data_IF_368199068259
#
_entry.id   IF_368199068259
#
_cell.length_a   1.000
_cell.length_b   1.000
_cell.length_c   1.000
_cell.angle_alpha   90.00
_cell.angle_beta   90.00
_cell.angle_gamma   90.00
#
_symmetry.space_group_name_H-M   'P 1'
#
loop_
_entity.id
_entity.type
_entity.pdbx_description
1 polymer ?
#
# COMPACT_ATOMS: atom_id res chain seq x y z
N UNK A 1 -13.88 7.40 9.57
CA UNK A 1 -15.31 6.88 8.67
C UNK A 1 -14.59 5.12 8.85
N UNK A 2 -15.29 4.38 8.34
CA UNK A 2 -14.51 2.72 8.34
C UNK A 2 -14.35 2.97 6.02
N UNK A 3 -13.47 1.61 6.25
CA UNK A 3 -13.34 1.38 5.04
C UNK A 3 -14.22 1.14 4.07
N UNK A 4 -15.13 -0.20 5.14
CA UNK A 4 -16.21 -0.70 4.85
C UNK A 4 -17.78 0.15 3.77
N UNK A 5 -17.71 1.26 4.98
CA UNK A 5 -18.68 2.40 5.04
C UNK A 5 -18.25 2.90 3.71
N UNK A 6 -16.69 3.13 3.17
CA UNK A 6 -16.35 4.26 1.90
C UNK A 6 -16.64 3.19 0.66
N UNK A 7 -16.26 1.66 0.88
CA UNK A 7 -16.53 1.03 -0.74
C UNK A 7 -17.77 0.28 -0.65
N UNK A 8 -18.82 0.56 0.11
CA UNK A 8 -19.98 0.47 0.01
C UNK A 8 -21.27 2.05 -0.30
N UNK A 9 -20.20 3.17 -0.03
CA UNK A 9 -20.70 3.95 -0.58
C UNK A 9 -20.16 4.27 -1.69
N UNK A 10 -18.74 3.58 -2.56
CA UNK A 10 -18.56 4.05 -3.68
C UNK A 10 -19.31 3.09 -5.21
N UNK A 11 -19.57 1.68 -3.97
CA UNK A 11 -20.62 0.92 -5.16
C UNK A 11 -21.98 1.46 -5.38
N UNK A 12 -22.47 1.72 -4.24
CA UNK A 12 -24.06 2.40 -4.41
C UNK A 12 -24.45 3.45 -5.07
N UNK A 13 -23.52 4.27 -4.38
CA UNK A 13 -23.87 6.12 -5.32
C UNK A 13 -22.61 6.28 -6.31
N UNK A 14 -21.85 5.67 -6.15
CA UNK A 14 -20.38 5.75 -7.23
C UNK A 14 -20.61 5.41 -8.45
N UNK A 15 -22.03 4.37 -8.38
CA UNK A 15 -22.30 3.21 -10.03
C UNK A 15 -23.23 4.73 -10.79
N UNK A 16 -24.47 5.11 -9.92
CA UNK A 16 -25.19 6.15 -10.57
C UNK A 16 -24.42 7.49 -10.60
N UNK A 17 -23.96 7.75 -10.36
CA UNK A 17 -22.75 9.30 -10.36
C UNK A 17 -21.98 8.80 -11.54
N UNK A 18 -21.49 7.93 -11.76
CA UNK A 18 -20.61 7.02 -13.10
C UNK A 18 -21.32 7.24 -13.89
N UNK A 19 -22.47 6.87 -14.14
CA UNK A 19 -23.58 6.62 -15.03
C UNK A 19 -24.23 8.06 -15.48
N UNK A 20 -24.61 8.94 -14.43
CA UNK A 20 -25.17 9.94 -14.79
C UNK A 20 -23.75 11.04 -15.72
N UNK A 21 -22.74 11.41 -14.91
CA UNK A 21 -21.53 12.09 -15.17
C UNK A 21 -20.92 11.37 -16.94
N UNK A 22 -21.30 9.86 -17.09
CA UNK A 22 -20.81 9.12 -18.56
C UNK A 22 -21.99 9.91 -19.73
N UNK A 23 -22.96 10.14 -18.86
CA UNK A 23 -24.46 10.87 -19.86
C UNK A 23 -23.97 12.13 -20.42
N UNK A 24 -23.59 13.01 -19.34
CA UNK A 24 -23.00 14.28 -19.35
C UNK A 24 -21.58 14.61 -20.43
N UNK A 25 -21.09 13.47 -20.06
CA UNK A 25 -19.55 13.67 -21.00
C UNK A 25 -19.51 13.20 -21.98
N UNK A 26 -20.68 12.20 -22.40
CA UNK A 26 -21.13 12.22 -23.98
C UNK A 26 -22.18 12.87 -24.59
N UNK A 27 -22.67 13.84 -23.85
CA UNK A 27 -23.45 14.92 -24.25
C UNK A 27 -22.88 16.07 -24.99
N UNK A 28 -21.51 16.44 -23.62
CA UNK A 28 -20.46 17.32 -24.32
C UNK A 28 -19.59 17.43 -25.74
N UNK A 29 -19.34 16.02 -25.96
CA UNK A 29 -18.83 15.32 -27.35
C UNK A 29 -19.43 16.18 -28.39
N UNK A 30 -21.31 16.46 -28.41
CA UNK A 30 -21.40 16.56 -29.56
C UNK A 30 -21.94 18.11 -29.35
N UNK A 31 -20.90 18.25 -28.70
CA UNK A 31 -20.69 20.36 -28.67
C UNK A 31 -19.68 20.26 -29.49
N UNK A 32 -19.29 21.58 -30.03
CA UNK A 32 -18.05 21.89 -31.07
C UNK A 32 -17.35 22.03 -30.21
N UNK A 33 -15.99 20.90 -30.21
CA UNK A 33 -14.94 21.44 -29.70
C UNK A 33 -13.50 22.07 -29.74
N UNK A 34 -13.11 23.14 -29.00
CA UNK A 34 -11.67 23.47 -29.47
C UNK A 34 -11.07 21.95 -29.33
N UNK A 35 -10.20 21.97 -30.62
CA UNK A 35 -9.08 20.75 -30.78
C UNK A 35 -8.79 20.69 -29.43
N UNK A 36 -8.49 19.59 -29.06
CA UNK A 36 -7.58 18.95 -27.53
C UNK A 36 -6.43 19.28 -28.38
N UNK A 37 -5.45 20.20 -27.05
CA UNK A 37 -3.99 20.66 -27.60
C UNK A 37 -3.71 19.37 -27.47
N UNK A 38 -2.23 18.45 -28.38
CA UNK A 38 -1.42 17.55 -27.82
C UNK A 38 -0.35 18.24 -27.05
N UNK A 39 -1.05 19.36 -26.67
CA UNK A 39 0.24 19.59 -25.57
C UNK A 39 0.67 18.89 -24.53
N UNK A 40 2.19 19.21 -23.85
CA UNK A 40 2.65 17.97 -22.94
C UNK A 40 1.69 18.72 -22.08
N UNK A 41 1.52 17.99 -20.50
CA UNK A 41 0.95 18.60 -19.76
C UNK A 41 1.73 19.61 -18.56
N UNK A 42 1.47 20.54 -17.80
CA UNK A 42 1.66 21.52 -17.03
C UNK A 42 1.58 21.34 -15.96
N UNK A 43 0.81 20.71 -15.26
CA UNK A 43 0.26 20.64 -14.20
C UNK A 43 -0.27 19.25 -13.67
N UNK A 44 0.51 18.47 -12.74
CA UNK A 44 0.05 17.37 -12.49
C UNK A 44 -0.84 16.70 -11.44
N UNK A 45 -1.79 16.17 -11.50
CA UNK A 45 -2.56 15.49 -10.16
C UNK A 45 -2.12 13.80 -10.83
N UNK A 46 -1.19 13.26 -9.59
CA UNK A 46 -1.39 12.07 -8.69
C UNK A 46 -2.31 11.81 -8.00
N UNK A 47 -3.41 10.64 -8.51
CA UNK A 47 -4.39 9.96 -7.16
C UNK A 47 -4.24 8.90 -6.95
N UNK A 48 -3.63 8.48 -5.23
CA UNK A 48 -3.48 7.49 -4.13
C UNK A 48 -4.56 7.53 -3.30
N UNK A 49 -5.66 6.96 -2.79
CA UNK A 49 -6.34 7.68 -1.64
C UNK A 49 -5.83 6.23 -0.45
N UNK A 50 -6.12 4.78 -1.01
CA UNK A 50 -5.92 3.66 0.11
C UNK A 50 -4.27 2.93 -0.86
N UNK A 51 -4.50 2.23 0.90
CA UNK A 51 -3.24 1.35 0.31
C UNK A 51 -1.53 1.96 0.60
N UNK A 52 -1.86 1.96 1.58
CA UNK A 52 -0.26 2.68 2.29
C UNK A 52 0.84 2.28 1.67
N UNK A 53 1.05 0.56 1.59
CA UNK A 53 1.97 0.02 0.47
C UNK A 53 2.14 0.57 -0.48
N UNK A 54 1.24 0.56 -1.27
CA UNK A 54 1.04 0.66 -3.08
C UNK A 54 1.81 2.14 -2.95
N UNK A 55 1.98 3.33 -2.43
CA UNK A 55 3.10 4.40 -2.30
C UNK A 55 4.73 4.03 -2.27
N UNK A 56 4.82 2.77 -1.84
CA UNK A 56 6.60 2.20 -1.60
C UNK A 56 6.58 1.95 -3.10
N UNK A 57 5.76 1.40 -3.68
CA UNK A 57 5.74 0.74 -4.94
C UNK A 57 5.61 1.67 -6.21
N UNK A 58 4.95 2.71 -6.04
CA UNK A 58 4.98 3.58 -7.02
C UNK A 58 6.03 4.45 -7.54
N UNK A 59 7.54 4.00 -6.97
CA UNK A 59 8.66 4.99 -7.36
C UNK A 59 9.01 4.53 -8.78
N UNK A 60 8.76 3.69 -9.31
CA UNK A 60 8.34 3.91 -11.05
C UNK A 60 7.81 4.37 -11.86
N UNK A 61 6.30 4.69 -11.19
CA UNK A 61 5.36 5.59 -12.11
C UNK A 61 5.86 6.90 -11.73
N UNK A 62 6.21 7.01 -10.18
CA UNK A 62 7.20 8.76 -10.09
C UNK A 62 7.94 8.81 -11.22
N UNK A 63 8.93 8.34 -11.60
CA UNK A 63 9.98 8.42 -12.30
C UNK A 63 9.29 8.75 -13.67
N UNK A 64 8.54 8.26 -14.01
CA UNK A 64 7.83 8.73 -15.24
C UNK A 64 7.31 9.87 -15.08
N UNK A 65 6.57 10.41 -14.39
CA UNK A 65 5.81 11.40 -14.14
C UNK A 65 6.37 12.32 -13.91
N UNK A 66 7.85 12.58 -13.19
CA UNK A 66 8.90 13.52 -12.88
C UNK A 66 9.49 13.66 -14.23
N UNK A 67 9.40 12.74 -15.53
CA UNK A 67 9.74 12.95 -16.51
C UNK A 67 8.85 13.76 -17.34
N UNK A 68 7.34 13.52 -17.33
CA UNK A 68 6.23 14.43 -17.90
C UNK A 68 6.17 16.13 -17.60
N UNK A 69 6.14 16.28 -16.35
CA UNK A 69 5.81 17.48 -15.41
C UNK A 69 7.01 17.93 -14.60
N UNK A 70 7.24 19.19 -14.01
CA UNK A 70 8.13 19.51 -13.27
C UNK A 70 7.87 18.47 -11.70
N UNK A 71 8.69 18.23 -10.78
CA UNK A 71 8.00 18.32 -9.67
C UNK A 71 7.55 19.33 -8.61
N UNK A 72 7.44 20.39 -9.19
CA UNK A 72 7.09 21.65 -8.26
C UNK A 72 5.19 22.01 -8.52
N UNK A 73 5.54 21.62 -10.22
CA UNK A 73 3.94 21.35 -10.82
C UNK A 73 2.96 19.79 -10.53
N UNK A 74 3.78 19.06 -9.79
CA UNK A 74 3.36 17.43 -9.43
C UNK A 74 2.85 17.68 -8.18
N UNK A 75 1.00 17.39 -7.94
CA UNK A 75 0.27 17.29 -6.93
C UNK A 75 -0.43 15.92 -6.49
N UNK A 76 -0.66 15.65 -5.29
CA UNK A 76 -0.45 13.98 -4.76
C UNK A 76 -2.05 14.26 -4.01
N UNK A 77 -2.83 13.40 -3.92
CA UNK A 77 -4.31 13.25 -3.34
C UNK A 77 -4.12 12.45 -2.91
N UNK A 78 -3.99 12.77 -1.42
CA UNK A 78 -4.02 10.88 -0.36
C UNK A 78 -4.79 11.55 0.87
N UNK A 79 -5.11 10.32 1.11
CA UNK A 79 -5.79 10.44 2.86
C UNK A 79 -4.61 10.74 3.39
N UNK A 80 -5.46 11.45 4.91
CA UNK A 80 -4.37 11.95 5.64
C UNK A 80 -3.96 11.31 6.28
N UNK A 81 -3.64 9.88 6.67
CA UNK A 81 -2.77 8.91 7.10
C UNK A 81 -1.77 8.52 6.31
N UNK A 82 -1.65 8.97 5.51
CA UNK A 82 -0.53 8.35 4.08
C UNK A 82 0.19 9.33 3.95
N UNK A 83 -0.07 11.11 4.21
CA UNK A 83 0.98 12.02 4.16
C UNK A 83 2.38 11.57 4.83
N UNK A 84 2.68 11.22 5.93
CA UNK A 84 3.63 11.11 6.60
C UNK A 84 4.55 9.87 5.76
N UNK A 85 4.16 9.21 5.53
CA UNK A 85 4.80 8.04 4.61
C UNK A 85 5.13 9.35 3.00
N UNK A 86 4.57 10.20 2.73
CA UNK A 86 4.26 10.80 0.97
C UNK A 86 5.93 11.48 1.31
N UNK A 87 5.42 11.97 2.45
CA UNK A 87 6.75 13.26 2.71
C UNK A 87 7.93 12.24 3.08
N UNK A 88 8.04 11.31 3.91
CA UNK A 88 9.19 10.30 3.39
C UNK A 88 9.51 9.94 2.34
N UNK A 89 8.86 9.33 1.74
CA UNK A 89 9.50 9.07 0.30
C UNK A 89 9.85 10.31 -0.54
N UNK A 90 9.54 11.07 -0.31
CA UNK A 90 10.43 12.71 -0.84
C UNK A 90 9.68 12.37 -2.78
N UNK A 91 8.57 12.22 -2.80
CA UNK A 91 8.41 12.08 -4.32
C UNK A 91 7.80 13.65 -5.10
N UNK A 92 7.30 14.08 -4.20
CA UNK A 92 6.94 15.85 -4.71
C UNK A 92 7.04 16.75 -2.84
N UNK A 93 7.24 18.03 -3.42
CA UNK A 93 7.36 18.90 -2.39
C UNK A 93 6.14 18.73 -1.14
N UNK A 94 6.24 18.99 0.06
CA UNK A 94 4.83 18.84 1.13
C UNK A 94 4.13 19.95 0.78
N UNK A 95 4.16 21.10 0.15
CA UNK A 95 3.29 21.90 -0.12
C UNK A 95 2.26 21.31 -1.29
N UNK A 96 2.84 20.31 -2.23
CA UNK A 96 1.97 20.02 -3.03
C UNK A 96 0.81 18.92 -3.05
N UNK A 97 1.02 18.27 -1.44
CA UNK A 97 0.49 17.54 -0.99
C UNK A 97 -1.07 17.85 -0.66
N UNK A 98 -2.24 16.98 -1.04
CA UNK A 98 -3.35 17.39 -0.59
C UNK A 98 -4.24 15.96 -0.34
N UNK A 99 -4.02 16.27 1.51
CA UNK A 99 -4.91 15.60 2.14
C UNK A 99 -6.23 15.48 2.50
N UNK A 100 -7.01 14.36 2.39
CA UNK A 100 -8.41 14.56 2.95
C UNK A 100 -8.40 13.74 4.02
N UNK A 101 -9.11 14.05 4.99
CA UNK A 101 -9.43 13.60 6.16
C UNK A 101 -10.47 12.57 6.30
N UNK A 102 -10.07 10.84 6.91
CA UNK A 102 -11.59 9.84 6.84
C UNK A 102 -12.14 9.95 8.13
N UNK A 103 -12.02 11.00 9.03
CA UNK A 103 -12.73 10.01 10.50
C UNK A 103 -13.93 10.49 10.68
N UNK A 104 -14.66 11.67 9.63
CA UNK A 104 -15.85 11.45 9.85
C UNK A 104 -16.41 12.24 7.98
N UNK A 105 -17.69 11.61 7.77
CA UNK A 105 -18.29 12.11 6.47
C UNK A 105 -18.15 13.38 5.76
N UNK A 106 -18.63 14.15 6.87
CA UNK A 106 -18.65 15.67 6.90
C UNK A 106 -17.53 16.31 6.70
N UNK A 107 -16.53 15.90 7.51
CA UNK A 107 -15.00 16.25 6.98
C UNK A 107 -14.54 15.56 5.47
N UNK A 108 -14.34 14.27 5.09
CA UNK A 108 -14.26 13.70 3.95
C UNK A 108 -14.48 14.61 2.91
N UNK A 109 -16.26 14.81 2.95
CA UNK A 109 -16.90 15.93 2.02
C UNK A 109 -16.11 16.99 1.72
N UNK A 110 -15.92 17.82 2.84
CA UNK A 110 -15.56 19.16 3.05
C UNK A 110 -14.07 19.06 2.48
N UNK A 111 -12.96 18.00 2.66
CA UNK A 111 -11.66 18.46 2.49
C UNK A 111 -12.04 17.73 0.98
N UNK A 112 -12.87 17.12 0.55
CA UNK A 112 -12.91 16.16 -1.15
C UNK A 112 -13.23 17.61 -1.79
N UNK A 113 -14.27 18.79 -1.16
CA UNK A 113 -14.61 19.62 -2.40
C UNK A 113 -13.37 20.89 -2.32
N UNK A 114 -13.19 21.31 -0.85
CA UNK A 114 -11.62 22.23 -0.78
C UNK A 114 -10.32 20.96 -1.63
N UNK A 115 -10.47 20.19 -1.96
CA UNK A 115 -9.66 19.94 -3.12
C UNK A 115 -9.49 20.23 -4.28
N UNK A 116 -10.93 19.52 -4.75
CA UNK A 116 -11.54 19.75 -6.05
C UNK A 116 -10.91 21.73 -6.51
N UNK A 117 -11.34 22.57 -5.51
CA UNK A 117 -11.44 24.00 -5.52
C UNK A 117 -10.11 24.10 -5.91
N UNK A 118 -9.12 23.66 -4.84
CA UNK A 118 -7.66 23.92 -4.99
C UNK A 118 -6.66 23.45 -6.27
N UNK A 119 -7.40 21.79 -6.99
CA UNK A 119 -6.94 21.34 -8.21
C UNK A 119 -7.35 22.31 -9.32
N UNK A 120 -8.40 22.94 -9.11
CA UNK A 120 -8.93 23.93 -10.41
C UNK A 120 -8.47 25.37 -10.17
N UNK A 121 -8.17 25.92 -9.20
CA UNK A 121 -7.63 26.97 -9.14
C UNK A 121 -5.84 27.19 -9.05
N UNK A 122 -5.37 25.80 -8.96
CA UNK A 122 -3.83 25.59 -10.10
C UNK A 122 -3.86 25.41 -11.32
N UNK A 123 -5.35 25.07 -11.89
CA UNK A 123 -5.32 24.49 -13.16
C UNK A 123 -4.33 23.90 -13.60
N UNK A 124 -4.55 22.49 -12.96
CA UNK A 124 -4.45 20.87 -12.84
C UNK A 124 -4.95 20.17 -14.16
N UNK A 125 -4.27 20.08 -15.16
CA UNK A 125 -4.18 19.80 -16.62
C UNK A 125 -4.02 18.15 -17.18
N UNK A 126 -3.65 17.71 -16.34
CA UNK A 126 -3.13 16.24 -15.55
C UNK A 126 -3.66 15.70 -14.86
N UNK A 127 -4.90 14.26 -14.35
CA UNK A 127 -4.98 13.73 -13.41
C UNK A 127 -4.19 12.21 -13.88
N UNK A 128 -3.75 11.21 -12.63
CA UNK A 128 -3.76 10.27 -13.06
C UNK A 128 -4.15 9.52 -11.66
N UNK A 129 -4.95 8.81 -12.25
CA UNK A 129 -5.92 7.92 -11.43
C UNK A 129 -4.79 6.52 -10.87
N UNK A 130 -4.11 6.69 -9.70
CA UNK A 130 -3.38 5.68 -9.73
C UNK A 130 -4.52 4.20 -8.74
N UNK A 131 -5.35 4.84 -8.44
CA UNK A 131 -6.57 3.34 -7.78
C UNK A 131 -6.75 3.28 -8.72
N UNK A 132 -6.77 1.63 -9.06
CA UNK A 132 -7.33 0.64 -9.97
C UNK A 132 -8.59 0.78 -10.86
N UNK A 133 -9.64 0.51 -9.63
CA UNK A 133 -10.93 0.70 -9.86
C UNK A 133 -12.14 1.70 -8.99
N UNK A 134 -11.97 2.81 -8.45
CA UNK A 134 -12.24 3.29 -7.52
C UNK A 134 -13.27 4.38 -8.66
N UNK A 135 -14.59 4.37 -7.88
CA UNK A 135 -15.43 5.26 -8.83
C UNK A 135 -15.34 6.82 -8.03
N UNK A 136 -14.74 7.28 -6.90
CA UNK A 136 -14.58 8.16 -6.31
C UNK A 136 -13.48 9.05 -6.86
N UNK A 137 -12.55 8.36 -7.20
CA UNK A 137 -11.41 8.99 -7.87
C UNK A 137 -11.42 9.23 -9.50
N UNK A 138 -11.83 8.42 -10.35
CA UNK A 138 -12.62 8.45 -11.45
C UNK A 138 -13.80 9.95 -11.79
N UNK A 139 -14.28 10.31 -10.29
CA UNK A 139 -15.53 11.34 -10.64
C UNK A 139 -14.90 12.50 -10.25
N UNK A 140 -13.54 12.21 -9.03
CA UNK A 140 -12.68 13.35 -8.64
C UNK A 140 -11.35 14.22 -9.80
N UNK A 141 -10.99 12.97 -10.88
CA UNK A 141 -10.26 13.69 -11.89
C UNK A 141 -11.39 14.36 -13.10
N UNK A 142 -12.29 13.63 -13.08
CA UNK A 142 -13.70 14.79 -14.00
C UNK A 142 -13.44 15.88 -13.26
N UNK A 143 -14.03 15.61 -12.33
CA UNK A 143 -14.22 17.30 -11.80
C UNK A 143 -13.35 18.20 -11.63
N UNK A 144 -11.86 17.85 -11.69
CA UNK A 144 -10.85 18.55 -11.07
C UNK A 144 -10.61 19.57 -12.27
N UNK A 145 -11.36 18.92 -13.48
CA UNK A 145 -11.12 20.15 -14.61
C UNK A 145 -10.11 19.76 -15.51
N UNK A 146 -9.29 18.33 -15.01
CA UNK A 146 -7.93 17.96 -15.72
C UNK A 146 -8.57 17.64 -17.30
N UNK A 147 -7.68 18.25 -18.47
CA UNK A 147 -8.45 17.50 -19.69
C UNK A 147 -7.58 16.03 -19.83
N UNK A 148 -6.48 15.76 -19.62
CA UNK A 148 -5.86 14.70 -19.81
C UNK A 148 -6.49 13.80 -18.21
N UNK A 149 -6.88 12.60 -18.16
CA UNK A 149 -7.22 11.95 -17.40
C UNK A 149 -6.76 10.15 -17.37
N UNK A 150 -6.09 9.85 -16.69
CA UNK A 150 -5.66 8.34 -17.00
C UNK A 150 -6.14 7.56 -15.80
N UNK A 151 -6.48 6.24 -16.09
CA UNK A 151 -6.73 5.47 -14.97
C UNK A 151 -7.34 3.83 -15.65
N UNK A 152 -7.48 2.90 -14.92
CA UNK A 152 -7.78 1.95 -15.63
C UNK A 152 -9.76 1.88 -16.28
N UNK A 153 -9.45 1.10 -17.24
CA UNK A 153 -10.89 0.57 -17.50
C UNK A 153 -11.72 -0.31 -17.77
N UNK A 154 -12.36 -0.63 -17.62
CA UNK A 154 -13.17 -2.12 -17.53
C UNK A 154 -13.40 -2.12 -19.21
N UNK A 155 -13.04 -2.16 -20.42
CA UNK A 155 -13.58 -2.73 -21.59
C UNK A 155 -14.93 -3.08 -22.18
N UNK A 156 -14.56 -4.82 -21.19
CA UNK A 156 -16.04 -5.72 -21.88
C UNK A 156 -16.50 -6.26 -20.38
N UNK A 157 -16.63 -5.37 -18.93
CA UNK A 157 -16.77 -5.72 -17.81
C UNK A 157 -16.17 -6.68 -16.92
N UNK A 158 -14.65 -6.74 -17.11
CA UNK A 158 -13.87 -7.89 -16.24
C UNK A 158 -13.26 -6.60 -15.41
N UNK A 159 -14.09 -5.56 -14.82
CA UNK A 159 -13.99 -5.00 -13.63
C UNK A 159 -14.95 -4.05 -13.05
N UNK A 160 -14.81 -2.94 -12.24
CA UNK A 160 -15.99 -2.51 -11.54
C UNK A 160 -16.33 -1.46 -12.61
N UNK A 161 -17.51 -0.94 -12.85
CA UNK A 161 -17.71 0.38 -13.87
C UNK A 161 -17.63 1.60 -13.44
N UNK A 162 -16.69 2.19 -14.17
CA UNK A 162 -16.42 3.82 -13.54
C UNK A 162 -16.61 4.67 -14.91
N UNK A 163 -17.91 4.49 -15.77
CA UNK A 163 -18.14 5.29 -16.97
C UNK A 163 -16.85 5.36 -17.79
N UNK A 164 -17.85 6.25 -18.80
CA UNK A 164 -16.41 7.06 -19.49
C UNK A 164 -15.66 8.53 -19.43
N UNK A 165 -15.19 8.68 -18.11
CA UNK A 165 -14.90 9.64 -16.77
C UNK A 165 -13.46 9.84 -17.78
N UNK A 166 -12.71 8.93 -18.12
CA UNK A 166 -11.29 8.83 -18.64
C UNK A 166 -11.42 9.14 -19.87
N UNK A 167 -9.83 9.71 -20.36
CA UNK A 167 -9.67 10.12 -21.75
C UNK A 167 -9.09 9.21 -22.10
N UNK A 168 -7.66 8.42 -21.30
CA UNK A 168 -6.44 7.66 -21.75
C UNK A 168 -6.98 6.55 -20.92
N UNK A 169 -7.41 5.82 -21.22
CA UNK A 169 -8.02 4.00 -20.52
C UNK A 169 -7.27 3.02 -20.18
N UNK A 170 -6.78 2.87 -19.22
CA UNK A 170 -5.83 1.85 -19.61
C UNK A 170 -6.74 0.22 -18.99
N UNK A 171 -5.94 -0.85 -19.88
CA UNK A 171 -6.45 -2.04 -19.20
C UNK A 171 -5.55 -2.62 -18.25
N UNK A 172 -6.69 -2.79 -17.31
CA UNK A 172 -5.75 -3.52 -15.60
C UNK A 172 -4.86 -5.53 -16.41
N UNK A 173 -4.09 -5.22 -16.13
CA UNK A 173 -3.10 -6.32 -16.84
C UNK A 173 -2.81 -7.19 -15.09
N UNK A 174 -3.75 -8.24 -15.34
CA UNK A 174 -3.39 -9.15 -13.38
C UNK A 174 -2.65 -9.91 -13.73
N UNK A 175 -1.67 -10.07 -14.64
CA UNK A 175 -0.44 -10.66 -15.05
C UNK A 175 1.11 -9.76 -14.58
N UNK A 176 0.74 -8.67 -14.35
CA UNK A 176 1.88 -7.20 -13.66
C UNK A 176 1.84 -7.05 -12.63
N UNK A 177 2.74 -7.14 -11.83
CA UNK A 177 2.91 -6.65 -10.36
C UNK A 177 2.51 -5.11 -10.40
N UNK A 178 2.21 -5.18 -9.07
CA UNK A 178 1.65 -3.48 -9.19
C UNK A 178 2.33 -2.58 -9.19
N UNK A 179 3.47 -2.32 -8.93
CA UNK A 179 4.17 -1.38 -9.24
C UNK A 179 4.92 -0.80 -11.37
N UNK A 180 4.56 -2.74 -11.36
CA UNK A 180 4.57 -2.49 -13.18
C UNK A 180 3.03 -1.95 -13.23
N UNK A 181 2.14 -2.22 -12.86
CA UNK A 181 0.98 -1.20 -13.55
C UNK A 181 0.76 -0.17 -13.19
N UNK A 182 1.29 0.43 -12.07
CA UNK A 182 1.04 2.02 -11.95
C UNK A 182 2.22 2.58 -12.65
N UNK A 183 3.41 1.90 -12.73
CA UNK A 183 4.04 2.45 -14.26
C UNK A 183 3.22 2.40 -15.34
N UNK A 184 2.60 1.86 -15.98
CA UNK A 184 1.46 1.37 -17.12
C UNK A 184 0.72 2.74 -17.23
N UNK A 185 -0.01 3.01 -15.91
CA UNK A 185 -0.59 4.17 -15.79
C UNK A 185 0.09 5.50 -15.81
N UNK A 186 1.41 5.61 -15.36
CA UNK A 186 1.83 7.00 -15.79
C UNK A 186 2.75 6.94 -17.23
N UNK A 187 2.79 6.04 -17.87
CA UNK A 187 3.40 5.82 -18.92
C UNK A 187 2.26 6.27 -20.04
N UNK A 188 1.24 6.02 -20.26
CA UNK A 188 -0.39 6.37 -20.61
C UNK A 188 -0.63 8.07 -20.77
N UNK A 189 -0.08 8.47 -19.56
CA UNK A 189 -0.15 10.14 -19.13
C UNK A 189 0.72 10.19 -20.74
N UNK A 190 1.53 9.98 -21.53
CA UNK A 190 2.08 10.31 -22.12
C UNK A 190 1.94 10.12 -23.41
N UNK A 191 1.27 9.29 -23.80
CA UNK A 191 0.79 8.77 -25.04
C UNK A 191 -0.59 9.55 -25.34
N UNK A 192 -0.81 9.53 -27.19
CA UNK A 192 -2.52 10.03 -27.23
C UNK A 192 -3.44 9.01 -26.86
N UNK A 193 -4.75 9.34 -26.76
CA UNK A 193 -5.67 8.49 -26.32
C UNK A 193 -6.08 7.46 -27.01
N UNK A 194 -6.25 7.82 -28.39
CA UNK A 194 -6.03 7.67 -29.58
C UNK A 194 -5.37 6.34 -29.77
N UNK A 195 -4.58 5.83 -28.87
CA UNK A 195 -3.31 4.58 -28.75
C UNK A 195 -3.64 3.75 -28.10
N UNK A 196 -4.73 3.90 -27.03
CA UNK A 196 -5.01 3.40 -25.75
C UNK A 196 -6.49 2.43 -26.30
N UNK A 197 -6.25 1.48 -25.84
CA UNK A 197 -5.38 0.52 -24.73
C UNK A 197 -3.82 -0.10 -25.09
N UNK A 198 -3.44 -0.03 -26.17
CA UNK A 198 -2.09 -0.66 -26.86
C UNK A 198 -1.20 0.31 -26.41
N UNK A 199 0.19 -0.88 -25.53
CA UNK A 199 1.07 0.22 -24.28
C UNK A 199 1.95 -0.87 -25.16
N UNK A 200 3.15 0.55 -26.04
CA UNK A 200 4.43 -0.49 -26.96
C UNK A 200 4.92 -0.24 -26.58
N UNK A 201 5.17 -1.03 -24.99
CA UNK A 201 6.59 -1.34 -24.13
C UNK A 201 6.51 -2.03 -23.34
N UNK A 202 7.16 -2.75 -23.06
CA UNK A 202 7.61 -3.85 -21.53
C UNK A 202 7.36 -2.92 -20.31
N UNK A 203 6.61 -3.02 -19.29
CA UNK A 203 7.02 -2.34 -18.00
C UNK A 203 8.34 -2.94 -17.57
N UNK A 204 9.14 -2.10 -17.44
CA UNK A 204 10.85 -2.42 -16.47
C UNK A 204 10.41 -3.19 -15.27
N UNK A 205 11.09 -4.71 -14.88
CA UNK A 205 10.75 -5.57 -14.13
C UNK A 205 10.99 -4.75 -12.70
N UNK A 206 9.64 -5.40 -11.89
CA UNK A 206 9.61 -4.96 -10.67
C UNK A 206 10.51 -5.12 -9.47
N UNK A 207 11.73 -4.42 -9.33
CA UNK A 207 12.71 -4.39 -9.02
C UNK A 207 12.59 -3.52 -7.27
N UNK A 208 13.86 -4.22 -6.51
CA UNK A 208 13.57 -2.99 -5.11
C UNK A 208 13.29 -1.77 -5.67
N UNK A 209 13.05 -1.16 -4.34
CA UNK A 209 13.16 0.65 -4.38
C UNK A 209 14.85 0.90 -4.16
N UNK A 210 15.93 1.10 -4.52
CA UNK A 210 17.13 1.34 -3.85
C UNK A 210 17.33 2.31 -3.04
N UNK A 211 16.46 2.74 -2.33
CA UNK A 211 16.07 3.57 -1.51
C UNK A 211 15.97 3.46 0.21
N UNK A 212 16.86 3.37 0.86
CA UNK A 212 16.60 2.63 2.14
C UNK A 212 16.75 3.75 3.38
N UNK A 213 15.74 3.67 4.24
CA UNK A 213 15.75 4.36 5.13
C UNK A 213 16.90 4.44 6.34
N UNK A 214 17.50 5.87 6.22
CA UNK A 214 18.90 6.06 7.10
C UNK A 214 17.89 6.90 8.50
N UNK A 215 18.22 6.03 9.62
CA UNK A 215 17.48 6.53 10.93
C UNK A 215 18.60 7.64 11.22
N UNK A 216 17.91 9.17 11.79
CA UNK A 216 18.83 9.81 12.47
C UNK A 216 19.46 9.39 13.74
N UNK A 217 20.35 9.88 13.87
CA UNK A 217 20.86 9.42 15.51
C UNK A 217 20.35 9.74 16.41
N UNK A 218 19.53 10.47 16.60
CA UNK A 218 18.19 10.95 17.67
C UNK A 218 17.37 9.82 17.89
N UNK A 219 16.44 9.54 16.35
CA UNK A 219 15.84 8.54 16.45
C UNK A 219 16.37 7.11 16.77
N UNK A 220 17.63 6.58 16.30
CA UNK A 220 18.52 5.83 16.51
C UNK A 220 18.63 5.72 18.49
N UNK A 221 18.72 6.36 19.47
CA UNK A 221 19.16 6.65 20.08
C UNK A 221 17.92 6.53 20.86
N UNK A 222 16.78 7.42 20.45
CA UNK A 222 15.20 7.28 21.39
C UNK A 222 15.01 5.63 21.16
N UNK A 223 14.72 5.25 20.02
CA UNK A 223 15.08 3.22 20.46
C UNK A 223 15.21 2.73 20.88
N UNK A 224 16.94 2.64 20.92
CA UNK A 224 17.52 1.81 21.66
C UNK A 224 17.29 2.04 22.83
N UNK A 225 17.06 3.14 23.99
CA UNK A 225 16.25 3.73 24.74
C UNK A 225 15.22 2.59 25.04
N UNK A 226 14.59 2.83 24.69
CA UNK A 226 13.23 2.08 24.75
C UNK A 226 13.20 0.82 24.41
N UNK A 227 14.19 0.19 23.63
CA UNK A 227 14.74 -1.18 23.60
C UNK A 227 14.86 -1.22 25.21
N UNK A 228 15.93 -0.79 25.65
CA UNK A 228 16.53 -1.28 26.90
C UNK A 228 15.42 -1.16 28.21
N UNK A 229 14.84 -0.15 28.16
CA UNK A 229 13.36 0.12 29.28
C UNK A 229 12.87 -1.41 28.71
N UNK A 230 12.47 -1.34 27.66
CA UNK A 230 11.84 -2.93 27.29
C UNK A 230 12.17 -4.41 27.47
N UNK A 231 13.33 -4.00 28.46
CA UNK A 231 14.40 -5.41 28.44
C UNK A 231 15.06 -5.81 27.19
N UNK A 232 15.08 -5.51 26.34
CA UNK A 232 16.18 -6.08 24.95
C UNK A 232 17.66 -5.61 25.43
N UNK A 233 18.08 -6.80 25.49
CA UNK A 233 19.75 -6.64 25.98
C UNK A 233 20.78 -6.50 24.80
N UNK A 234 21.37 -5.85 24.52
CA UNK A 234 22.67 -5.18 23.15
C UNK A 234 23.33 -6.37 22.57
N UNK A 235 22.87 -7.38 23.04
CA UNK A 235 23.02 -9.10 22.38
C UNK A 235 22.34 -9.65 21.69
N UNK A 236 20.67 -9.35 22.17
CA UNK A 236 19.41 -9.62 21.95
C UNK A 236 19.21 -9.62 20.12
N UNK A 237 18.57 -10.86 20.03
CA UNK A 237 18.12 -11.12 18.44
C UNK A 237 16.67 -10.31 18.39
N UNK A 238 16.36 -9.26 17.81
CA UNK A 238 15.18 -8.59 18.03
C UNK A 238 14.40 -9.25 16.76
N UNK A 239 13.55 -9.62 17.25
CA UNK A 239 12.56 -10.20 16.30
C UNK A 239 10.57 -9.71 16.52
N UNK A 240 10.53 -9.11 14.66
CA UNK A 240 9.16 -8.24 15.08
C UNK A 240 8.19 -9.40 14.59
N UNK A 241 6.97 -9.44 15.04
CA UNK A 241 5.28 -10.10 14.86
C UNK A 241 4.39 -8.56 14.69
N UNK A 242 4.04 -8.75 13.50
CA UNK A 242 3.03 -7.72 13.14
C UNK A 242 1.74 -8.83 12.95
N UNK A 243 0.51 -8.96 13.77
CA UNK A 243 -0.36 -9.99 13.48
C UNK A 243 -1.39 -9.35 12.88
N UNK A 244 -1.71 -7.73 12.70
CA UNK A 244 -2.47 -7.03 12.11
C UNK A 244 -2.43 -6.94 10.63
N UNK A 245 -3.93 -6.78 10.21
CA UNK A 245 -4.13 -6.03 8.97
C UNK A 245 -4.97 -4.96 9.10
N UNK A 246 -4.38 -3.90 7.94
CA UNK A 246 -5.61 -2.52 7.66
C UNK A 246 -6.89 -3.35 7.15
N UNK A 247 -7.45 -3.26 7.88
CA UNK A 247 -9.07 -3.20 7.39
C UNK A 247 -9.08 -4.43 7.85
N UNK A 248 -9.05 -5.48 9.11
CA UNK A 248 -9.34 -6.39 9.57
C UNK A 248 -11.12 -7.11 9.49
N UNK A 249 -11.99 -5.91 9.65
CA UNK A 249 -13.27 -6.33 9.43
C UNK A 249 -14.14 -6.85 7.88
N UNK A 250 -13.22 -5.81 6.96
CA UNK A 250 -13.30 -6.47 5.53
C UNK A 250 -12.92 -7.74 4.98
N UNK A 251 -11.54 -7.74 5.43
CA UNK A 251 -10.56 -8.13 4.78
C UNK A 251 -10.44 -9.51 5.90
N UNK A 252 -10.79 -9.63 6.93
CA UNK A 252 -10.44 -11.00 7.74
C UNK A 252 -9.50 -12.54 7.29
N UNK A 253 -9.98 -12.78 6.11
CA UNK A 253 -9.31 -13.90 5.35
C UNK A 253 -7.58 -13.59 4.94
N UNK A 254 -7.45 -12.45 5.31
CA UNK A 254 -5.97 -12.10 5.08
C UNK A 254 -5.21 -12.75 6.50
N UNK A 255 -6.09 -12.04 7.54
CA UNK A 255 -4.84 -12.47 8.75
C UNK A 255 -4.81 -13.86 8.55
N UNK A 256 -3.57 -14.38 9.72
CA UNK A 256 -2.94 -15.42 10.04
C UNK A 256 -3.66 -15.29 11.04
N UNK A 257 -4.16 -16.81 11.71
CA UNK A 257 -4.94 -16.51 13.47
C UNK A 257 -3.86 -16.17 14.24
N UNK A 258 -4.31 -15.61 15.34
CA UNK A 258 -3.69 -14.94 16.43
C UNK A 258 -2.95 -16.33 17.55
N UNK A 259 -3.56 -17.52 17.48
CA UNK A 259 -3.34 -18.49 18.17
C UNK A 259 -1.81 -18.89 17.65
N UNK A 260 -2.12 -18.61 16.24
CA UNK A 260 -0.38 -19.55 15.39
C UNK A 260 0.42 -18.27 16.00
N UNK A 261 0.32 -17.01 15.98
CA UNK A 261 1.32 -15.60 16.51
C UNK A 261 1.53 -16.53 17.88
N UNK A 262 1.13 -16.43 18.55
CA UNK A 262 1.37 -16.70 19.68
C UNK A 262 1.93 -18.06 19.82
N UNK A 263 2.06 -18.94 19.19
CA UNK A 263 2.62 -20.35 18.98
C UNK A 263 3.94 -19.91 18.38
N UNK A 264 3.82 -19.30 17.23
CA UNK A 264 4.72 -18.74 16.99
C UNK A 264 5.82 -17.99 17.82
N UNK A 265 5.42 -17.08 18.54
CA UNK A 265 6.22 -16.64 19.57
C UNK A 265 6.95 -17.26 20.77
N UNK A 266 6.28 -18.36 20.75
CA UNK A 266 6.88 -19.00 22.35
C UNK A 266 7.74 -19.91 21.37
N UNK A 267 7.42 -20.62 20.50
CA UNK A 267 9.01 -21.73 19.50
C UNK A 267 9.97 -20.45 19.11
N UNK A 268 9.43 -19.57 18.75
CA UNK A 268 11.33 -18.56 18.79
C UNK A 268 11.93 -18.27 19.66
N UNK A 269 11.02 -18.41 20.85
CA UNK A 269 11.58 -18.39 22.34
C UNK A 269 12.18 -19.81 23.03
N UNK A 270 12.13 -20.27 22.68
CA UNK A 270 12.27 -21.41 22.64
C UNK A 270 13.48 -22.13 22.18
N UNK A 271 13.80 -21.94 20.92
CA UNK A 271 14.57 -22.34 19.87
C UNK A 271 15.50 -21.51 19.62
N UNK A 272 15.14 -20.19 19.28
CA UNK A 272 16.80 -18.85 19.14
C UNK A 272 16.80 -18.53 20.84
N UNK A 273 18.30 -18.69 21.37
CA UNK A 273 18.39 -18.34 22.47
C UNK A 273 18.51 -17.37 23.50
N UNK A 274 18.81 -16.17 22.46
CA UNK A 274 18.75 -14.67 21.80
C UNK A 274 17.57 -14.21 22.09
N UNK A 275 17.02 -14.57 21.47
CA UNK A 275 15.27 -13.90 20.56
C UNK A 275 14.67 -13.06 21.76
N UNK A 276 14.54 -12.02 21.61
CA UNK A 276 13.40 -11.05 22.05
C UNK A 276 12.39 -10.63 20.88
N UNK A 277 10.75 -11.18 21.45
CA UNK A 277 9.69 -10.56 20.28
C UNK A 277 9.09 -9.19 20.90
N UNK A 278 9.10 -8.86 19.91
CA UNK A 278 8.17 -7.40 19.92
C UNK A 278 6.65 -7.61 19.27
N UNK A 279 5.58 -7.42 19.70
CA UNK A 279 4.72 -7.18 18.75
C UNK A 279 4.34 -5.95 18.54
N UNK A 280 4.39 -5.64 17.14
CA UNK A 280 4.23 -4.20 16.42
C UNK A 280 1.90 -4.22 15.88
N UNK A 281 1.94 -2.80 15.85
CA UNK A 281 0.45 -2.71 15.39
C UNK A 281 0.07 -0.78 15.60
N UNK A 282 -0.40 -0.25 14.80
CA UNK A 282 -0.99 0.93 14.86
C UNK A 282 -2.01 1.34 16.24
N UNK A 283 -2.65 2.70 16.01
CA UNK A 283 -2.91 2.49 17.76
C UNK A 283 -4.48 2.09 18.00
N UNK A 284 -4.93 1.55 16.53
CA UNK A 284 -6.36 0.95 16.49
C UNK A 284 -6.02 -0.63 17.07
N UNK A 285 -4.66 -0.93 17.20
CA UNK A 285 -4.50 -2.33 17.02
C UNK A 285 -4.30 -2.45 18.57
N UNK A 286 -4.12 -1.86 19.68
CA UNK A 286 -3.65 -1.58 20.90
C UNK A 286 -4.43 -2.83 21.85
N UNK A 287 -5.26 -2.64 22.00
CA UNK A 287 -6.20 -3.81 22.53
C UNK A 287 -6.06 -5.58 22.21
N UNK A 288 -6.06 -5.56 20.85
CA UNK A 288 -5.49 -6.73 20.54
C UNK A 288 -4.14 -7.19 20.26
N UNK A 289 -3.61 -6.53 20.10
CA UNK A 289 -1.59 -6.84 20.51
C UNK A 289 -1.43 -7.09 21.80
N UNK A 290 -1.89 -6.31 22.47
CA UNK A 290 -1.92 -6.58 24.27
C UNK A 290 -2.50 -7.69 25.05
N UNK A 291 -4.08 -8.09 24.08
CA UNK A 291 -4.51 -9.90 24.54
C UNK A 291 -3.48 -10.84 23.73
N UNK A 292 -2.58 -10.69 22.60
CA UNK A 292 -1.51 -11.18 22.04
C UNK A 292 -0.74 -11.70 22.59
N UNK A 293 0.20 -10.47 23.40
CA UNK A 293 0.94 -10.19 24.58
C UNK A 293 0.88 -11.23 25.56
N UNK A 294 -0.58 -10.99 26.39
CA UNK A 294 -1.38 -12.22 27.63
C UNK A 294 -1.21 -13.31 27.02
N UNK A 295 -1.67 -13.82 25.77
CA UNK A 295 -1.64 -14.96 25.31
C UNK A 295 -0.11 -16.09 25.13
N UNK A 296 0.68 -15.05 24.60
CA UNK A 296 2.33 -15.49 24.48
C UNK A 296 2.82 -16.05 26.19
N UNK A 297 2.13 -14.81 27.18
CA UNK A 297 2.82 -14.94 28.11
C UNK A 297 4.49 -15.52 28.83
N UNK A 298 5.21 -14.95 28.02
CA UNK A 298 6.76 -14.93 28.25
C UNK A 298 7.58 -13.57 28.99
N UNK A 299 7.97 -13.37 29.33
CA UNK A 299 8.77 -12.24 29.71
C UNK A 299 9.26 -11.68 28.34
N UNK A 300 10.24 -12.27 27.31
CA UNK A 300 11.01 -11.67 26.58
C UNK A 300 9.78 -11.81 25.39
N UNK A 301 8.47 -11.58 25.32
CA UNK A 301 7.62 -10.99 24.71
C UNK A 301 6.79 -9.29 24.80
N UNK A 302 7.10 -8.67 24.50
CA UNK A 302 6.37 -7.15 24.57
C UNK A 302 5.93 -6.39 23.64
N UNK A 303 4.52 -5.80 23.51
CA UNK A 303 3.59 -5.38 23.11
C UNK A 303 4.39 -3.77 23.20
N UNK A 304 4.44 -2.88 21.51
CA UNK A 304 4.85 -1.89 21.34
C UNK A 304 3.60 -1.30 20.47
N UNK A 305 2.42 -1.48 20.23
CA UNK A 305 1.52 -1.44 19.15
C UNK A 305 0.87 0.20 19.86
N UNK A 306 0.55 0.86 18.70
CA UNK A 306 0.87 2.59 19.19
C UNK A 306 1.24 3.35 19.47
N UNK A 307 2.56 2.66 19.74
CA UNK A 307 3.79 3.43 20.57
C UNK A 307 5.21 3.75 19.60
N UNK A 308 4.64 3.73 18.33
CA UNK A 308 5.67 3.94 16.97
C UNK A 308 5.23 4.94 16.06
N UNK A 309 5.69 6.16 16.02
CA UNK A 309 5.11 6.90 14.56
C UNK A 309 5.65 6.06 13.56
N UNK A 310 5.66 6.12 11.93
CA UNK A 310 5.75 6.00 10.94
C UNK A 310 7.64 6.13 10.94
N UNK A 311 8.17 7.09 11.41
CA UNK A 311 9.79 7.09 11.18
C UNK A 311 10.77 6.28 12.36
N UNK A 312 9.84 5.96 13.57
CA UNK A 312 10.19 5.12 14.34
C UNK A 312 10.09 3.56 14.41
N UNK A 313 9.15 3.61 13.51
CA UNK A 313 8.70 1.80 12.81
C UNK A 313 9.83 1.75 12.37
N UNK A 314 10.20 2.33 10.91
CA UNK A 314 11.14 2.35 10.23
C UNK A 314 12.79 2.48 10.89
N UNK A 315 12.99 2.87 11.83
CA UNK A 315 14.23 2.61 12.52
C UNK A 315 14.13 1.39 13.99
N UNK A 316 12.93 1.54 14.00
CA UNK A 316 12.94 -0.07 14.95
C UNK A 316 13.06 -1.62 13.56
N UNK A 317 12.72 -1.25 12.41
CA UNK A 317 13.01 -2.56 11.43
C UNK A 317 14.44 -1.91 11.48
N UNK A 318 14.91 -1.13 11.45
CA UNK A 318 16.70 -1.51 11.48
C UNK A 318 17.45 -1.52 12.13
N UNK A 319 17.04 -1.57 13.37
CA UNK A 319 17.51 -2.40 14.41
C UNK A 319 16.94 -4.27 14.66
N UNK A 320 16.05 -4.41 13.61
CA UNK A 320 15.11 -5.84 14.02
C UNK A 320 16.26 -6.42 13.37
N UNK A 321 16.23 -8.08 13.10
CA UNK A 321 16.41 -9.32 12.50
C UNK A 321 15.26 -9.66 11.53
N UNK A 322 14.40 -9.40 12.04
CA UNK A 322 13.22 -10.05 10.67
C UNK A 322 12.39 -9.90 11.33
N UNK A 323 11.09 -9.38 10.49
CA UNK A 323 10.20 -9.19 10.61
C UNK A 323 8.74 -10.25 10.17
N UNK A 324 8.19 -10.80 10.79
CA UNK A 324 6.64 -12.07 10.41
C UNK A 324 5.57 -11.14 10.11
N UNK A 325 4.85 -11.48 9.48
CA UNK A 325 3.80 -10.39 9.17
C UNK A 325 3.03 -11.09 7.76
N UNK A 326 1.37 -10.57 8.08
CA UNK A 326 0.41 -10.80 6.97
C UNK A 326 0.75 -9.94 5.68
N UNK A 327 -0.02 -10.23 4.85
CA UNK A 327 0.18 -9.08 3.47
C UNK A 327 -0.05 -8.39 3.59
N UNK A 328 0.12 -7.07 4.07
CA UNK A 328 -0.44 -6.20 4.79
C UNK A 328 0.94 -4.77 4.88
N UNK A 329 0.79 -3.33 4.87
CA UNK A 329 1.49 -2.20 5.01
C UNK A 329 2.59 -2.26 5.67
N UNK A 330 3.13 -2.87 6.41
CA UNK A 330 4.22 -3.09 7.01
C UNK A 330 5.16 -3.82 6.50
N UNK A 331 4.83 -5.11 5.92
CA UNK A 331 5.54 -6.09 4.98
C UNK A 331 6.33 -5.24 3.82
N UNK A 332 5.89 -3.99 3.16
CA UNK A 332 6.38 -2.95 2.08
C UNK A 332 6.93 -1.75 2.96
N UNK A 333 6.72 -1.37 3.87
CA UNK A 333 8.05 -0.56 5.22
C UNK A 333 8.93 -1.41 5.45
N UNK A 334 9.36 -2.21 5.62
CA UNK A 334 10.03 -3.21 6.01
C UNK A 334 10.93 -3.08 4.37
N UNK A 335 10.51 -3.12 3.65
CA UNK A 335 11.48 -3.12 2.18
C UNK A 335 12.16 -1.82 2.09
N UNK A 336 11.87 -0.71 3.01
CA UNK A 336 12.51 0.28 3.22
C UNK A 336 13.91 0.66 4.01
N UNK A 337 14.23 -0.86 5.01
CA UNK A 337 14.97 -0.94 5.88
C UNK A 337 15.81 -2.16 5.51
N UNK A 338 16.84 -2.47 6.19
CA UNK A 338 17.87 -3.63 6.30
C UNK A 338 17.25 -4.84 6.67
N UNK A 339 15.87 -4.87 7.33
CA UNK A 339 15.14 -5.80 7.94
C UNK A 339 14.66 -7.28 7.32
N UNK A 340 14.60 -8.46 7.20
CA UNK A 340 14.36 -9.72 6.48
C UNK A 340 12.74 -9.92 6.75
N UNK A 341 11.92 -9.79 5.87
CA UNK A 341 10.79 -10.22 6.37
C UNK A 341 9.52 -11.29 5.79
N UNK A 342 9.30 -11.95 6.73
CA UNK A 342 8.94 -13.33 6.59
C UNK A 342 6.78 -12.78 6.00
N UNK A 343 6.48 -12.65 4.82
CA UNK A 343 4.86 -12.58 4.43
C UNK A 343 4.46 -13.76 4.51
N UNK A 344 3.26 -13.81 4.69
CA UNK A 344 2.21 -14.64 4.74
C UNK A 344 1.05 -14.16 4.09
N UNK A 345 0.86 -14.99 2.78
CA UNK A 345 -0.23 -14.84 1.52
C UNK A 345 -1.25 -15.46 2.01
N UNK A 346 -2.87 -15.12 1.47
CA UNK A 346 -3.55 -16.12 1.77
C UNK A 346 -4.08 -15.76 0.61
N UNK A 347 -5.73 -15.08 0.65
CA UNK A 347 -6.15 -14.71 -0.68
C UNK A 347 -6.16 -13.87 -1.68
N UNK A 348 -5.18 -13.19 -1.00
CA UNK A 348 -4.44 -12.30 -2.30
C UNK A 348 -3.21 -12.94 -3.37
N UNK A 349 -2.29 -12.83 -3.89
CA UNK A 349 -1.65 -13.29 -5.12
C UNK A 349 -0.44 -12.58 -4.58
N UNK A 350 0.91 -13.03 -4.51
CA UNK A 350 1.92 -12.42 -4.35
C UNK A 350 2.50 -11.90 -5.81
N UNK A 351 2.27 -12.69 -6.34
CA UNK A 351 2.18 -11.97 -8.06
C UNK A 351 2.46 -10.53 -8.50
N UNK A 352 0.72 -9.93 -8.00
CA UNK A 352 0.58 -8.54 -8.26
C UNK A 352 1.05 -7.69 -7.05
N UNK A 353 1.28 -8.57 -4.98
CA UNK A 353 1.33 -7.71 -4.32
C UNK A 353 2.49 -7.66 -3.14
N UNK A 354 2.93 -8.73 -4.07
CA UNK A 354 4.15 -8.47 -2.73
C UNK A 354 5.43 -7.88 -2.44
N UNK A 355 5.74 -7.67 -1.46
CA UNK A 355 6.92 -6.47 -1.15
C UNK A 355 7.68 -6.84 -2.14
N UNK A 356 8.59 -5.60 -2.79
CA UNK A 356 9.99 -5.86 -3.76
C UNK A 356 11.04 -5.70 -2.67
N UNK A 357 11.49 -6.87 -3.03
CA UNK A 357 13.35 -6.53 -2.11
C UNK A 357 13.89 -8.40 -2.09
N UNK A 358 15.27 -8.33 -1.99
CA UNK A 358 16.09 -9.65 -2.06
C UNK A 358 15.78 -10.15 -0.45
N UNK A 359 15.12 -9.79 0.56
CA UNK A 359 14.93 -10.13 1.83
C UNK A 359 13.57 -10.34 1.97
N UNK A 360 12.76 -10.16 1.24
CA UNK A 360 11.89 -10.99 1.41
C UNK A 360 11.15 -12.61 1.16
N UNK A 361 10.75 -12.61 2.20
CA UNK A 361 10.13 -14.32 2.14
C UNK A 361 9.23 -14.48 2.18
N UNK A 362 8.14 -15.06 0.98
CA UNK A 362 6.69 -15.25 0.88
C UNK A 362 6.58 -16.27 1.19
N UNK A 363 5.38 -16.87 2.17
CA UNK A 363 4.72 -17.88 2.44
C UNK A 363 3.62 -17.67 1.86
N UNK A 364 2.93 -18.51 0.35
CA UNK A 364 1.58 -18.78 -0.34
C UNK A 364 1.65 -20.59 -0.40
N UNK A 365 0.11 -21.01 -0.14
CA UNK A 365 0.09 -22.03 -0.60
C UNK A 365 -0.35 -22.03 -1.76
N UNK A 366 -0.63 -21.09 -2.67
CA UNK A 366 -1.16 -21.34 -4.11
C UNK A 366 -2.34 -22.43 -4.64
N UNK A 367 -3.51 -22.16 -3.68
CA UNK A 367 -4.67 -23.48 -3.93
C UNK A 367 -5.36 -23.44 -4.81
N UNK A 368 -5.76 -24.24 -5.01
CA UNK A 368 -6.60 -23.51 -6.75
C UNK A 368 -7.90 -22.69 -6.49
N UNK A 369 -8.26 -22.18 -5.30
CA UNK A 369 -9.49 -20.92 -5.13
C UNK A 369 -8.31 -20.12 -4.31
N UNK A 370 -7.18 -20.17 -4.59
CA UNK A 370 -6.23 -18.48 -4.58
C UNK A 370 -5.73 -17.92 -5.84
N UNK A 371 -5.65 -16.95 -6.29
CA UNK A 371 -6.53 -15.67 -5.40
C UNK A 371 -7.87 -15.59 -5.41
N UNK A 372 -8.72 -15.85 -4.38
CA UNK A 372 -10.34 -15.38 -4.18
C UNK A 372 -10.23 -13.65 -4.16
N UNK A 373 -9.42 -13.11 -3.33
CA UNK A 373 -9.27 -11.93 -3.48
C UNK A 373 -8.65 -11.14 -5.08
N UNK A 374 -9.28 -9.93 -5.41
CA UNK A 374 -9.35 -9.41 -7.03
C UNK A 374 -9.30 -8.07 -6.93
N UNK A 375 -8.80 -7.59 -7.61
CA UNK A 375 -9.03 -5.94 -8.32
C UNK A 375 -10.71 -5.94 -8.93
N UNK A 376 -10.71 -6.97 -9.39
CA UNK A 376 -11.82 -7.28 -10.34
C UNK A 376 -13.45 -7.35 -9.66
N UNK A 377 -12.96 -8.29 -8.31
CA UNK A 377 -14.16 -8.49 -7.44
C UNK A 377 -14.63 -7.47 -6.30
N UNK A 378 -13.64 -6.43 -6.08
CA UNK A 378 -13.60 -5.60 -4.72
C UNK A 378 -13.07 -6.16 -3.48
N UNK A 379 -12.02 -6.96 -3.96
CA UNK A 379 -11.44 -8.47 -3.04
C UNK A 379 -12.68 -8.74 -2.16
N UNK A 380 -13.79 -9.29 -2.70
CA UNK A 380 -14.79 -10.11 -2.04
C UNK A 380 -14.67 -11.66 -2.15
N UNK A 381 -14.99 -12.21 -1.20
CA UNK A 381 -14.90 -13.49 -1.21
C UNK A 381 -15.93 -14.59 -0.70
N UNK A 382 -16.74 -15.91 -0.84
CA UNK A 382 -17.55 -16.48 -0.35
C UNK A 382 -16.63 -17.00 1.00
N UNK A 383 -15.27 -17.19 0.78
CA UNK A 383 -14.87 -18.20 2.03
C UNK A 383 -15.18 -17.85 3.42
N UNK A 384 -15.40 -18.99 4.28
CA UNK A 384 -15.22 -18.92 5.54
C UNK A 384 -14.45 -19.68 6.28
N UNK A 385 -13.61 -20.03 5.71
CA UNK A 385 -12.07 -21.00 6.05
C UNK A 385 -11.07 -20.75 6.05
N UNK A 386 -10.64 -20.11 5.35
CA UNK A 386 -9.18 -19.11 5.13
C UNK A 386 -8.03 -20.34 5.55
N UNK A 387 -8.12 -21.56 4.82
CA UNK A 387 -7.39 -22.23 3.96
C UNK A 387 -6.14 -22.69 3.68
N UNK A 388 -6.27 -21.08 3.15
CA UNK A 388 -4.95 -20.63 2.40
C UNK A 388 -3.71 -20.32 3.43
N UNK A 389 -4.18 -19.43 4.42
CA UNK A 389 -3.23 -19.69 5.33
C UNK A 389 -3.01 -20.84 6.61
N UNK A 390 -3.87 -21.88 6.21
CA UNK A 390 -3.48 -22.87 7.13
C UNK A 390 -1.64 -23.17 6.70
N UNK A 391 -0.84 -22.34 7.39
CA UNK A 391 0.81 -22.12 7.75
C UNK A 391 1.01 -22.31 8.98
N UNK A 392 1.56 -23.72 9.12
CA UNK A 392 2.02 -24.30 10.44
C UNK A 392 2.88 -23.42 11.38
N UNK A 393 3.07 -22.96 12.08
CA UNK A 393 3.91 -22.20 13.23
C UNK A 393 5.22 -22.58 13.09
N UNK A 394 5.37 -23.74 13.29
CA UNK A 394 6.62 -24.73 13.24
C UNK A 394 7.30 -24.14 11.61
N UNK A 395 6.78 -24.37 10.58
CA UNK A 395 7.36 -24.06 9.24
C UNK A 395 7.60 -22.33 9.28
N UNK A 396 7.10 -21.35 9.39
CA UNK A 396 7.81 -20.59 10.32
C UNK A 396 8.83 -20.18 10.66
N UNK A 397 8.49 -20.84 11.49
CA UNK A 397 9.89 -20.49 12.88
C UNK A 397 11.37 -21.20 11.80
N UNK A 398 11.12 -22.39 11.61
CA UNK A 398 12.34 -22.78 10.63
C UNK A 398 12.49 -21.99 9.50
N UNK A 399 11.98 -21.24 8.73
CA UNK A 399 12.34 -20.44 7.69
C UNK A 399 13.32 -18.79 8.81
N UNK A 400 12.81 -18.50 9.51
CA UNK A 400 13.34 -17.44 10.73
C UNK A 400 14.88 -17.81 11.21
N UNK A 401 15.16 -19.31 11.53
CA UNK A 401 16.17 -20.05 12.12
C UNK A 401 17.46 -19.46 11.19
N UNK A 402 16.83 -19.95 9.97
CA UNK A 402 17.90 -19.96 8.47
C UNK A 402 17.98 -18.90 8.20
N UNK A 403 17.37 -17.52 8.73
CA UNK A 403 17.55 -16.20 8.37
C UNK A 403 18.34 -15.95 9.50
N UNK A 404 18.15 -15.82 10.62
CA UNK A 404 18.79 -15.69 11.78
C UNK A 404 20.54 -16.31 11.69
N UNK A 405 20.65 -17.29 11.44
CA UNK A 405 21.88 -18.50 10.99
C UNK A 405 22.55 -16.96 10.00
N UNK A 406 21.98 -17.31 8.70
CA UNK A 406 22.56 -16.04 7.72
C UNK A 406 23.07 -15.00 7.99
N UNK A 407 22.54 -14.44 8.35
CA UNK A 407 22.63 -12.77 9.50
C UNK A 407 23.86 -12.48 10.60
N UNK A 408 23.81 -14.05 11.13
CA UNK A 408 24.99 -14.39 12.32
C UNK A 408 26.51 -14.23 11.74
N UNK A 409 26.17 -14.96 10.33
CA UNK A 409 27.30 -15.51 9.71
C UNK A 409 27.69 -13.92 8.71
N UNK A 410 27.09 -13.49 8.39
CA UNK A 410 27.30 -12.68 7.57
C UNK A 410 28.16 -11.33 8.54
N UNK A 411 27.74 -10.90 10.04
CA UNK A 411 28.44 -10.37 10.96
C UNK A 411 29.69 -10.84 11.39
N UNK A 412 30.27 -12.05 11.01
CA UNK A 412 31.53 -12.61 11.30
C UNK A 412 32.14 -12.40 10.45
N UNK A 413 32.12 -11.94 9.36
CA UNK A 413 32.53 -12.36 8.26
C UNK A 413 33.22 -10.70 7.86
N UNK A 414 34.28 -10.09 8.09
CA UNK A 414 35.20 -8.39 8.06
C UNK A 414 34.73 -8.00 6.76
#
# INVERSE_FOLDING_TARGET
>A
MKVSTMRRLDSWIGVPLCWAATVLVRASRLLPKRAASEESPRRLLAIKLSELGALIVLRPAMRVLSGLVARDDTFFLVFAESRPLLELLDYIPPRNIIAIRTDSLGRFLRDLLAALRRCRALGVDCAVDLEFFSRVTALFALLSGARRRVGCHAYFGEGPYRGDLLTHRVKFNPHLHAAQMLETLAAAATLPPRDLPRMPFVPAPAENPRWFYASAPEESSKIETKLAESGVGSRDILILLNANISDSELLPLRKWPDSNYAELARLILVDIPRAFVLLTGGANDVAAVAALEKKVGLERCRSWAGETSMRELLTLYNKASVLVTNDSGPAHFATLTGVDVVVLFGPETPRIWRPLGDKVHVLYRGLACSPCFTVYNGRQSACRRNICLDIPPAEVNQILKRIIERRLKETKTP
#
